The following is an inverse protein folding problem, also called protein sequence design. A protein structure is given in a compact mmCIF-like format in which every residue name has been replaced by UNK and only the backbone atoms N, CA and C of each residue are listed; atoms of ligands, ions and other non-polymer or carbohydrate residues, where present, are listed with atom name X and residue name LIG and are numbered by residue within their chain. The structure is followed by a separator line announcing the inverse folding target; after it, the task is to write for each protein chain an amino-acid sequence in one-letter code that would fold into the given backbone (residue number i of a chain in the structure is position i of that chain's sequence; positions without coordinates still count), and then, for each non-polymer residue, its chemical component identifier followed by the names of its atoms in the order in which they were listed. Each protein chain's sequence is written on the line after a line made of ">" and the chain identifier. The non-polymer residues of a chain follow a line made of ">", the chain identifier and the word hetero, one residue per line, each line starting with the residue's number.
data_IF_854067706772
#
_entry.id   IF_854067706772
#
_cell.length_a   1.000
_cell.length_b   1.000
_cell.length_c   1.000
_cell.angle_alpha   90.00
_cell.angle_beta   90.00
_cell.angle_gamma   90.00
#
_symmetry.space_group_name_H-M   'P 1'
#
loop_
_entity.id
_entity.type
_entity.pdbx_description
1 polymer ?
#
# COMPACT_ATOMS: atom_id res chain seq x y z
N UNK A 1 14.43 50.74 4.15
CA UNK A 1 13.00 50.74 3.46
C UNK A 1 12.64 50.14 2.10
N UNK A 2 13.96 48.99 1.42
CA UNK A 2 14.00 48.55 -0.12
C UNK A 2 13.76 47.07 0.11
N UNK A 3 13.71 46.51 1.99
CA UNK A 3 13.38 44.74 1.74
C UNK A 3 12.19 44.38 1.79
N UNK A 4 11.36 45.50 2.29
CA UNK A 4 9.67 45.26 2.78
C UNK A 4 9.25 44.82 1.12
N UNK A 5 9.57 45.47 -0.13
CA UNK A 5 8.91 45.04 -1.23
C UNK A 5 9.08 43.38 -2.15
N UNK A 6 9.71 43.12 -1.29
CA UNK A 6 10.61 41.90 -2.08
C UNK A 6 10.06 40.51 -1.56
N UNK A 7 9.93 40.33 -0.71
CA UNK A 7 9.05 39.61 0.42
C UNK A 7 7.71 39.11 -0.30
N UNK A 8 7.83 39.75 -0.83
CA UNK A 8 5.59 39.31 -1.52
C UNK A 8 5.76 38.46 -2.71
N UNK A 9 7.25 38.53 -3.52
CA UNK A 9 7.43 37.95 -4.78
C UNK A 9 7.92 36.51 -4.55
N UNK A 10 8.60 36.18 -3.40
CA UNK A 10 8.66 34.82 -3.27
C UNK A 10 7.84 33.81 -2.56
N UNK A 11 6.72 34.64 -1.79
CA UNK A 11 5.90 34.17 -1.08
C UNK A 11 4.82 33.36 -2.01
N UNK A 12 3.40 32.07 -1.46
CA UNK A 12 2.64 31.75 -2.37
C UNK A 12 1.62 32.37 -2.73
N UNK A 13 1.21 32.67 -3.82
CA UNK A 13 0.11 33.87 -4.23
C UNK A 13 -1.09 33.03 -4.30
N UNK A 14 -1.59 32.02 -4.10
CA UNK A 14 -2.43 31.16 -4.17
C UNK A 14 -3.08 30.22 -3.28
N UNK A 15 -3.75 30.41 -2.15
CA UNK A 15 -4.02 29.66 -1.06
C UNK A 15 -5.30 28.54 -1.33
N UNK A 16 -5.63 27.58 -0.76
CA UNK A 16 -6.91 26.92 -0.91
C UNK A 16 -7.56 27.19 -0.22
N UNK A 17 -8.60 27.05 -0.87
CA UNK A 17 -10.18 27.72 -0.20
C UNK A 17 -11.30 28.47 -1.39
N UNK A 18 -12.32 27.01 -1.56
CA UNK A 18 -13.65 27.95 -1.63
C UNK A 18 -14.51 28.01 0.01
N UNK A 19 -14.62 29.10 0.00
CA UNK A 19 -15.87 29.36 0.66
C UNK A 19 -16.17 29.23 2.11
N UNK A 20 -16.17 27.72 2.33
CA UNK A 20 -16.35 27.21 3.89
C UNK A 20 -15.61 26.25 4.96
N UNK A 21 -14.41 26.57 4.30
CA UNK A 21 -13.07 26.11 5.28
C UNK A 21 -12.85 27.38 6.51
N UNK A 22 -12.98 28.45 6.35
CA UNK A 22 -12.43 29.39 7.04
C UNK A 22 -12.87 29.06 8.48
N UNK A 23 -14.25 28.14 8.66
CA UNK A 23 -14.70 28.52 10.34
C UNK A 23 -14.08 27.25 11.18
N UNK A 24 -13.07 26.52 10.54
CA UNK A 24 -13.05 25.35 11.13
C UNK A 24 -11.30 24.92 11.11
N UNK A 25 -10.54 26.15 10.39
CA UNK A 25 -9.15 25.74 10.73
C UNK A 25 -8.19 24.50 9.75
N UNK A 26 -9.20 23.57 9.21
CA UNK A 26 -9.00 22.30 8.78
C UNK A 26 -9.50 22.40 7.26
N UNK A 27 -8.34 22.32 6.40
CA UNK A 27 -8.70 21.83 5.29
C UNK A 27 -9.63 20.43 5.09
N UNK A 28 -10.14 20.13 4.41
CA UNK A 28 -10.95 18.76 4.41
C UNK A 28 -10.05 18.12 3.17
N UNK A 29 -10.40 16.49 3.63
CA UNK A 29 -9.38 15.78 2.86
C UNK A 29 -10.34 15.51 1.58
N UNK A 30 -9.42 16.11 0.39
CA UNK A 30 -9.98 15.78 -1.24
C UNK A 30 -10.26 14.39 -1.48
N UNK A 31 -10.60 13.44 -0.80
CA UNK A 31 -9.89 11.78 -1.14
C UNK A 31 -11.74 11.68 -1.15
N UNK A 32 -12.23 11.40 -2.85
CA UNK A 32 -13.71 11.16 -3.30
C UNK A 32 -13.84 10.31 -2.44
N UNK A 33 -13.61 9.00 -2.43
CA UNK A 33 -14.09 8.08 -1.33
C UNK A 33 -14.61 8.21 -0.30
N UNK A 34 -13.34 8.76 0.80
CA UNK A 34 -14.07 9.26 1.79
C UNK A 34 -14.90 10.33 2.23
N UNK A 35 -14.90 11.44 1.22
CA UNK A 35 -15.85 12.18 0.69
C UNK A 35 -17.53 11.79 0.64
N UNK A 36 -17.31 10.91 -0.56
CA UNK A 36 -18.72 10.41 -1.23
C UNK A 36 -19.56 9.50 -0.60
N UNK A 37 -18.26 8.10 0.06
CA UNK A 37 -18.78 7.15 0.48
C UNK A 37 -19.21 7.03 1.37
N UNK A 38 -18.91 8.00 2.53
CA UNK A 38 -19.29 8.44 3.98
C UNK A 38 -18.17 7.22 4.77
N UNK A 39 -17.19 6.71 3.64
CA UNK A 39 -16.11 6.07 4.83
C UNK A 39 -14.96 6.70 5.28
N UNK A 40 -14.52 5.93 6.06
CA UNK A 40 -13.45 6.58 7.20
C UNK A 40 -12.41 5.62 6.69
N UNK A 41 -11.41 6.39 7.28
CA UNK A 41 -9.59 5.50 7.14
C UNK A 41 -10.09 4.31 8.21
N UNK A 42 -11.05 4.06 8.58
CA UNK A 42 -11.72 2.25 9.56
C UNK A 42 -11.64 1.58 8.29
N UNK A 43 -12.58 2.02 7.35
CA UNK A 43 -12.82 1.58 6.05
C UNK A 43 -11.98 0.99 4.84
N UNK A 44 -10.76 1.78 4.97
CA UNK A 44 -9.36 1.34 4.21
C UNK A 44 -8.67 0.78 5.19
N UNK A 45 -8.56 0.27 6.66
CA UNK A 45 -8.14 -0.76 7.03
C UNK A 45 -8.95 -1.99 6.75
N UNK A 46 -10.23 -1.64 6.99
CA UNK A 46 -10.94 -3.32 6.53
C UNK A 46 -10.58 -3.81 4.91
N UNK A 47 -9.71 -3.05 4.16
CA UNK A 47 -9.77 -3.39 2.83
C UNK A 47 -8.32 -4.16 2.94
N UNK A 48 -7.73 -4.06 3.87
CA UNK A 48 -6.57 -4.60 4.04
C UNK A 48 -6.49 -6.48 4.36
N UNK A 49 -7.76 -6.99 4.72
CA UNK A 49 -8.01 -7.93 5.07
C UNK A 49 -8.11 -8.67 3.63
N UNK A 50 -8.80 -8.15 2.52
CA UNK A 50 -8.47 -8.58 1.10
C UNK A 50 -6.90 -9.77 0.47
N UNK A 51 -6.96 -10.70 0.68
CA UNK A 51 -5.96 -11.71 0.68
C UNK A 51 -5.13 -10.78 -0.77
N UNK A 52 -5.61 -10.31 -2.05
CA UNK A 52 -5.05 -10.34 -2.94
C UNK A 52 -4.48 -8.68 -3.08
N UNK A 53 -5.08 -8.07 -2.15
CA UNK A 53 -4.54 -6.25 -1.96
C UNK A 53 -3.03 -6.52 -0.89
N UNK A 54 -3.58 -7.76 0.35
CA UNK A 54 -2.24 -7.71 0.79
C UNK A 54 -1.14 -8.17 0.04
N UNK A 55 -1.64 -8.99 -0.46
CA UNK A 55 0.18 -9.56 -1.03
C UNK A 55 0.47 -8.93 -2.29
N UNK A 56 -0.08 -7.74 -2.68
CA UNK A 56 0.50 -6.92 -3.63
C UNK A 56 1.08 -5.93 -2.95
N UNK A 57 0.39 -5.39 -1.79
CA UNK A 57 1.22 -4.41 -0.61
C UNK A 57 2.66 -5.03 -0.23
N UNK A 58 2.53 -6.27 0.22
CA UNK A 58 3.92 -6.87 0.99
C UNK A 58 4.47 -7.18 -0.35
N UNK A 59 4.09 -7.22 -1.53
CA UNK A 59 5.19 -7.46 -2.75
C UNK A 59 6.05 -5.96 -3.11
N UNK A 60 5.14 -5.10 -2.72
CA UNK A 60 5.62 -3.62 -2.94
C UNK A 60 6.33 -3.08 -1.70
N UNK A 61 6.25 -3.30 -0.36
CA UNK A 61 6.76 -3.08 0.50
C UNK A 61 8.44 -3.80 0.91
N UNK A 62 8.20 -5.29 0.54
CA UNK A 62 9.50 -5.93 0.54
C UNK A 62 10.56 -5.37 -0.56
N UNK A 63 10.15 -4.86 -1.18
CA UNK A 63 11.25 -4.55 -2.47
C UNK A 63 12.13 -3.77 -1.77
N UNK A 64 11.47 -2.61 -0.92
CA UNK A 64 12.15 -1.03 -0.04
C UNK A 64 12.45 -1.43 0.86
N UNK A 65 11.72 -2.47 1.78
CA UNK A 65 12.45 -3.29 2.74
C UNK A 65 13.71 -3.66 2.89
N UNK A 66 14.05 -4.60 1.94
CA UNK A 66 15.31 -5.68 1.67
C UNK A 66 16.22 -4.92 1.17
N UNK A 67 15.89 -3.54 0.85
CA UNK A 67 17.36 -2.86 0.21
C UNK A 67 18.38 -1.95 1.24
N UNK A 68 19.53 -3.00 1.34
CA UNK A 68 20.47 -2.35 1.92
C UNK A 68 20.48 -0.94 2.37
N UNK A 69 20.77 -0.23 3.00
CA UNK A 69 21.45 1.04 3.17
C UNK A 69 23.15 1.24 3.64
N UNK A 70 23.26 2.81 3.77
CA UNK A 70 24.35 3.67 4.02
C UNK A 70 23.89 5.10 4.95
N UNK A 71 24.89 5.45 5.57
CA UNK A 71 24.88 6.42 6.60
C UNK A 71 25.99 6.88 5.98
N UNK A 72 25.67 8.14 5.42
CA UNK A 72 27.45 9.39 5.05
C UNK A 72 27.38 10.21 5.67
N UNK A 73 28.03 11.11 6.14
CA UNK A 73 28.11 12.28 6.73
C UNK A 73 29.17 12.01 8.01
N UNK A 74 29.35 13.66 9.17
CA UNK A 74 30.08 13.27 9.68
C UNK A 74 29.38 12.84 10.75
N UNK A 75 28.92 12.96 10.98
CA UNK A 75 27.96 12.13 12.19
C UNK A 75 27.13 10.54 12.10
N UNK A 76 27.65 10.25 11.37
CA UNK A 76 27.14 8.62 10.41
C UNK A 76 27.27 7.65 11.33
N UNK A 77 28.79 7.39 12.63
CA UNK A 77 29.24 6.60 13.13
C UNK A 77 28.24 6.99 14.58
N UNK A 78 27.71 8.12 14.82
CA UNK A 78 26.92 8.12 16.08
C UNK A 78 25.70 8.15 15.56
N UNK A 79 25.29 8.56 14.72
CA UNK A 79 23.97 8.09 14.05
C UNK A 79 23.60 6.56 13.36
N UNK A 80 24.59 5.27 13.37
CA UNK A 80 24.87 3.89 13.30
C UNK A 80 24.87 3.29 14.62
N UNK A 81 25.06 4.51 16.06
CA UNK A 81 25.12 3.49 17.60
C UNK A 81 23.66 3.80 17.41
N UNK A 82 23.10 5.33 17.15
CA UNK A 82 21.52 5.37 17.38
C UNK A 82 20.69 4.91 17.05
N UNK A 83 20.83 4.06 15.75
CA UNK A 83 19.81 3.46 14.71
C UNK A 83 20.35 2.04 15.37
N UNK A 84 21.11 1.37 15.86
CA UNK A 84 20.72 0.03 16.48
C UNK A 84 20.67 0.07 17.68
N UNK A 85 19.81 0.83 18.18
CA UNK A 85 18.58 0.97 19.39
C UNK A 85 17.34 1.14 18.78
N UNK A 86 17.00 1.59 17.60
CA UNK A 86 15.88 1.71 17.17
C UNK A 86 15.40 0.85 16.07
N UNK A 87 13.89 0.44 15.92
CA UNK A 87 13.87 -0.51 15.09
C UNK A 87 13.32 -0.03 13.73
N UNK A 88 14.14 0.29 12.69
CA UNK A 88 14.73 1.11 12.10
C UNK A 88 13.48 0.41 10.50
N UNK A 89 13.39 -0.79 10.41
CA UNK A 89 12.85 -1.58 9.84
C UNK A 89 11.39 -1.20 9.61
N UNK A 90 10.55 -1.27 11.31
CA UNK A 90 9.57 -0.79 11.60
C UNK A 90 9.31 0.28 11.14
N UNK A 91 10.34 0.90 11.46
CA UNK A 91 10.44 2.83 11.08
C UNK A 91 9.52 2.85 9.43
N UNK A 92 10.87 2.15 8.62
CA UNK A 92 10.19 2.37 7.19
C UNK A 92 9.07 1.63 6.89
N UNK A 93 8.67 0.65 7.21
CA UNK A 93 7.43 0.04 7.37
C UNK A 93 6.25 0.87 7.58
N UNK A 94 6.46 1.88 8.64
CA UNK A 94 5.42 2.55 9.30
C UNK A 94 5.34 3.67 7.72
N UNK A 95 6.60 4.35 7.38
CA UNK A 95 6.51 4.97 7.01
C UNK A 95 6.17 5.10 5.72
N UNK A 96 6.38 3.56 4.96
CA UNK A 96 5.58 3.61 3.64
C UNK A 96 4.21 3.24 3.67
N UNK A 97 3.21 3.11 5.28
CA UNK A 97 1.85 3.17 5.18
C UNK A 97 1.23 4.68 4.89
N UNK A 98 2.40 5.61 4.81
CA UNK A 98 1.78 6.94 3.95
C UNK A 98 1.47 6.54 2.82
N UNK A 99 1.71 5.79 2.11
CA UNK A 99 1.45 5.54 0.45
C UNK A 99 -0.35 4.91 0.42
N UNK A 100 -0.48 4.10 1.73
CA UNK A 100 -2.06 3.59 1.59
C UNK A 100 -2.71 4.70 2.07
N UNK A 101 -2.27 5.48 2.97
CA UNK A 101 -3.56 6.57 3.29
C UNK A 101 -3.36 7.42 3.05
N UNK A 102 -2.36 8.28 2.43
CA UNK A 102 -1.89 9.18 1.65
C UNK A 102 -1.14 9.65 2.53
N UNK A 103 -1.16 9.63 3.61
CA UNK A 103 -0.03 10.37 4.88
C UNK A 103 -0.14 9.66 6.17
N UNK A 104 0.90 9.45 6.94
CA UNK A 104 1.15 8.75 8.34
C UNK A 104 1.92 9.51 9.26
N UNK A 105 1.48 10.15 10.16
CA UNK A 105 1.78 10.74 11.54
C UNK A 105 2.61 9.90 12.01
N UNK A 106 4.01 10.19 12.19
CA UNK A 106 5.02 9.74 13.36
C UNK A 106 4.60 9.98 14.32
N UNK A 107 4.76 9.85 15.63
CA UNK A 107 5.66 10.48 17.15
C UNK A 107 6.58 9.82 17.23
N UNK A 108 7.74 10.77 17.56
CA UNK A 108 9.15 10.54 18.13
C UNK A 108 9.16 10.61 19.58
N UNK A 109 9.86 9.33 20.36
CA UNK A 109 9.89 9.36 21.90
C UNK A 109 11.05 9.49 22.28
N UNK A 110 11.62 10.47 22.78
CA UNK A 110 13.22 11.31 23.24
C UNK A 110 12.78 10.62 24.71
N UNK A 111 14.66 10.05 24.77
CA UNK A 111 15.03 10.33 25.58
C UNK A 111 16.68 11.00 26.10
N UNK A 112 16.81 11.51 27.24
CA UNK A 112 18.56 11.83 27.52
C UNK A 112 19.39 10.01 27.77
N UNK A 113 20.53 9.99 27.20
CA UNK A 113 21.15 9.36 27.17
C UNK A 113 22.65 9.88 27.20
N UNK A 114 23.55 9.66 28.81
CA UNK A 114 24.44 10.68 28.50
C UNK A 114 24.28 11.94 28.31
N UNK A 115 25.18 12.68 27.77
CA UNK A 115 24.83 13.92 27.00
C UNK A 115 23.89 13.93 25.75
N UNK A 116 23.68 13.06 25.66
CA UNK A 116 22.57 12.66 23.95
C UNK A 116 21.54 12.76 24.16
N UNK A 117 20.97 13.28 24.09
CA UNK A 117 19.19 13.55 23.57
C UNK A 117 18.80 12.53 21.92
N UNK A 118 18.66 11.25 22.11
CA UNK A 118 17.88 10.17 21.16
C UNK A 118 17.27 9.77 21.54
N UNK A 119 16.65 9.42 19.63
CA UNK A 119 14.84 8.35 20.13
C UNK A 119 15.23 7.40 20.71
N UNK A 120 14.28 6.81 21.24
CA UNK A 120 14.05 4.90 21.98
C UNK A 120 12.90 4.57 21.42
N UNK A 121 11.99 5.49 20.77
CA UNK A 121 10.85 4.99 19.80
C UNK A 121 10.21 5.56 18.50
N UNK A 122 9.90 5.51 17.81
CA UNK A 122 9.26 5.72 16.98
C UNK A 122 7.63 5.36 16.29
N UNK A 123 6.84 5.63 16.30
CA UNK A 123 5.23 5.24 16.99
C UNK A 123 4.31 6.15 15.93
N UNK A 124 3.87 5.23 14.40
CA UNK A 124 2.83 5.78 13.62
C UNK A 124 1.22 5.74 14.57
N UNK A 125 0.48 6.94 14.40
CA UNK A 125 -0.29 7.01 14.56
C UNK A 125 -1.60 7.18 13.83
N UNK A 126 -2.75 6.71 14.31
CA UNK A 126 -3.98 6.97 13.18
C UNK A 126 -4.23 7.97 12.48
N UNK A 127 -4.54 8.27 11.69
CA UNK A 127 -4.62 9.25 10.44
C UNK A 127 -5.68 10.20 10.82
N UNK A 128 -6.70 9.47 11.53
CA UNK A 128 -8.34 10.20 12.29
C UNK A 128 -7.95 11.29 12.95
N UNK A 129 -6.85 11.21 13.96
CA UNK A 129 -6.18 11.91 15.47
C UNK A 129 -5.68 13.17 14.79
N UNK A 130 -5.25 13.63 13.35
CA UNK A 130 -4.82 14.47 12.76
C UNK A 130 -4.95 14.98 11.69
N UNK A 131 -4.90 16.31 11.10
CA UNK A 131 -5.67 17.24 9.85
C UNK A 131 -4.37 18.31 9.49
N UNK A 132 -4.99 18.54 8.45
CA UNK A 132 -3.84 19.50 7.63
C UNK A 132 -4.20 20.88 7.21
N UNK A 133 -3.88 21.67 8.23
CA UNK A 133 -4.53 22.99 8.07
C UNK A 133 -4.29 24.05 6.85
N UNK A 134 -5.15 24.89 7.10
CA UNK A 134 -5.11 26.02 6.37
C UNK A 134 -3.85 26.61 6.06
N UNK A 135 -2.72 26.61 6.52
CA UNK A 135 -1.29 26.83 5.99
C UNK A 135 -0.51 25.21 5.42
N UNK A 136 -1.15 24.41 5.22
CA UNK A 136 -0.67 23.54 5.09
C UNK A 136 0.15 22.60 6.04
N UNK A 137 0.41 22.89 7.31
CA UNK A 137 0.77 22.04 8.58
C UNK A 137 0.10 20.80 8.98
N UNK A 138 0.62 20.10 9.41
CA UNK A 138 0.42 18.74 10.53
C UNK A 138 -0.10 19.29 11.63
N UNK A 139 -1.81 19.42 11.90
CA UNK A 139 -2.22 19.45 13.22
C UNK A 139 -3.20 18.31 13.98
N UNK A 140 -2.60 18.05 15.61
CA UNK A 140 -2.97 16.57 15.84
C UNK A 140 -4.67 17.37 16.80
N UNK A 141 -5.43 16.91 16.35
CA UNK A 141 -7.32 17.43 16.66
C UNK A 141 -7.72 15.88 17.89
N UNK A 142 -7.00 16.58 18.89
CA UNK A 142 -8.07 16.22 20.47
C UNK A 142 -9.44 15.90 20.46
N UNK A 143 -10.02 14.99 20.52
CA UNK A 143 -11.25 14.78 20.99
C UNK A 143 -11.99 15.85 22.13
N UNK A 144 -13.26 16.14 21.28
CA UNK A 144 -14.09 17.22 21.81
C UNK A 144 -13.57 18.79 21.96
N UNK A 145 -12.30 19.15 20.97
CA UNK A 145 -11.55 20.65 21.12
C UNK A 145 -12.32 20.84 19.53
N UNK A 146 -12.59 22.17 19.83
CA UNK A 146 -12.96 22.81 18.19
C UNK A 146 -11.79 23.31 17.12
N UNK A 147 -10.86 23.75 17.81
CA UNK A 147 -9.50 23.93 16.81
C UNK A 147 -8.39 22.77 17.44
N UNK A 148 -7.57 22.56 16.77
CA UNK A 148 -6.28 21.55 16.94
C UNK A 148 -5.08 21.96 17.47
N UNK A 149 -4.19 21.07 18.14
CA UNK A 149 -3.49 21.63 18.90
C UNK A 149 -1.85 21.98 17.98
N UNK A 150 -1.09 22.90 17.62
CA UNK A 150 0.16 23.07 17.10
C UNK A 150 1.31 21.61 17.48
N UNK A 151 1.62 20.94 16.94
CA UNK A 151 2.90 19.54 17.10
C UNK A 151 3.81 20.78 17.79
N UNK A 152 4.34 20.01 18.61
CA UNK A 152 5.52 20.42 19.30
C UNK A 152 6.72 19.94 17.74
N UNK A 153 7.86 20.87 18.05
CA UNK A 153 8.94 20.71 17.35
C UNK A 153 9.62 18.84 17.58
N UNK A 154 10.28 18.62 16.35
CA UNK A 154 10.83 17.45 16.33
C UNK A 154 10.32 16.27 16.92
N UNK A 155 8.85 16.56 17.26
CA UNK A 155 8.34 15.22 18.16
C UNK A 155 7.37 14.67 17.17
N UNK A 156 6.98 15.06 15.59
CA UNK A 156 6.46 14.19 15.02
C UNK A 156 7.21 13.95 13.64
N UNK A 157 7.16 13.05 12.43
CA UNK A 157 7.55 13.04 10.98
C UNK A 157 6.33 13.40 10.53
N UNK A 158 6.45 14.28 9.58
CA UNK A 158 5.20 14.32 8.92
C UNK A 158 5.36 14.05 7.50
N UNK A 159 4.98 12.74 7.21
CA UNK A 159 5.15 12.10 5.78
C UNK A 159 3.97 11.40 4.95
N UNK A 160 4.17 12.64 3.99
CA UNK A 160 2.93 12.42 2.79
C UNK A 160 3.36 11.68 1.41
N UNK A 161 2.29 11.00 0.74
CA UNK A 161 2.83 10.60 -0.43
C UNK A 161 2.12 11.33 -1.48
N UNK A 162 3.13 12.25 -2.39
CA UNK A 162 2.75 12.90 -3.61
C UNK A 162 1.76 14.18 -2.99
N UNK A 163 2.61 14.75 -1.62
CA UNK A 163 1.33 16.12 -1.35
C UNK A 163 0.99 17.09 -2.71
N UNK A 164 0.17 17.43 -2.89
CA UNK A 164 -0.39 18.77 -3.90
C UNK A 164 -0.94 19.77 -3.45
N UNK A 165 -1.22 20.78 -3.83
CA UNK A 165 -1.99 21.84 -3.48
C UNK A 165 -3.56 21.43 -3.47
N UNK A 166 -3.83 20.52 -4.60
CA UNK A 166 -5.04 19.91 -4.56
C UNK A 166 -5.68 19.27 -3.64
N UNK A 167 -4.30 17.84 -3.24
CA UNK A 167 -4.22 16.96 -2.40
C UNK A 167 -2.84 17.19 -0.78
N UNK A 168 -3.61 18.41 0.25
CA UNK A 168 -2.36 18.51 1.11
C UNK A 168 -2.52 17.28 1.96
N UNK A 169 -3.27 16.16 1.91
CA UNK A 169 -2.82 14.89 3.01
C UNK A 169 -2.32 13.68 1.99
N UNK A 170 -1.94 14.03 0.82
CA UNK A 170 -1.30 13.45 -0.05
C UNK A 170 -2.47 12.66 -1.01
N UNK A 171 -2.04 11.41 -1.56
CA UNK A 171 -2.94 10.41 -2.41
C UNK A 171 -2.52 9.60 -1.35
N UNK A 172 -3.71 8.72 -1.21
CA UNK A 172 -4.16 7.02 -0.90
C UNK A 172 -4.69 5.74 -1.65
N UNK A 173 -3.54 5.43 -1.74
CA UNK A 173 -3.39 3.97 -3.04
C UNK A 173 -5.30 3.33 -2.58
N UNK A 174 -5.37 2.77 -1.08
CA UNK A 174 -6.24 2.10 -0.39
C UNK A 174 -7.45 2.75 -1.63
N UNK A 175 -7.68 4.29 -1.28
CA UNK A 175 -8.80 4.98 -2.30
C UNK A 175 -8.86 4.73 -3.52
N UNK A 176 -7.90 3.92 -4.44
CA UNK A 176 -7.88 3.81 -5.97
C UNK A 176 -8.53 2.15 -5.63
N UNK A 177 -8.30 1.24 -4.64
CA UNK A 177 -8.37 0.28 -4.33
C UNK A 177 -10.05 -0.11 -3.96
N UNK A 178 -10.29 1.14 -3.49
CA UNK A 178 -11.65 0.61 -2.73
C UNK A 178 -12.91 0.39 -3.53
N UNK A 179 -13.13 0.51 -4.59
CA UNK A 179 -14.27 0.36 -5.56
C UNK A 179 -14.28 -1.01 -6.20
N UNK A 180 -12.68 -1.35 -6.67
CA UNK A 180 -12.86 -2.86 -6.97
C UNK A 180 -12.65 -3.53 -5.69
N UNK A 181 -12.44 -3.44 -4.69
CA UNK A 181 -12.28 -4.74 -3.75
C UNK A 181 -14.12 -4.53 -3.18
N UNK A 182 -14.70 -3.99 -3.10
CA UNK A 182 -16.44 -3.59 -2.61
C UNK A 182 -17.35 -4.09 -3.79
N UNK A 183 -16.61 -4.10 -5.20
CA UNK A 183 -17.32 -4.98 -6.05
C UNK A 183 -16.89 -5.92 -6.16
N UNK A 184 -15.39 -6.65 -6.27
CA UNK A 184 -15.12 -7.97 -5.90
C UNK A 184 -16.07 -8.71 -4.62
N UNK A 185 -16.11 -7.94 -3.39
CA UNK A 185 -16.99 -8.70 -2.27
C UNK A 185 -18.13 -9.16 -2.71
N UNK A 186 -18.81 -7.90 -3.56
CA UNK A 186 -20.22 -8.18 -3.80
C UNK A 186 -20.45 -9.04 -5.13
N UNK A 187 -19.13 -9.42 -5.68
CA UNK A 187 -19.73 -10.31 -6.67
C UNK A 187 -19.21 -11.78 -6.16
N UNK A 188 -18.47 -11.96 -5.49
CA UNK A 188 -18.27 -13.12 -4.63
C UNK A 188 -19.40 -13.87 -4.01
N UNK A 189 -20.01 -12.65 -2.89
CA UNK A 189 -21.32 -13.08 -2.51
C UNK A 189 -22.57 -13.37 -3.82
N UNK A 190 -22.59 -12.51 -4.65
CA UNK A 190 -23.88 -13.11 -5.68
C UNK A 190 -23.14 -14.59 -6.39
N UNK A 191 -21.80 -14.68 -6.41
CA UNK A 191 -21.10 -15.61 -6.97
C UNK A 191 -21.66 -17.01 -6.16
N UNK A 192 -21.54 -17.01 -4.46
CA UNK A 192 -21.93 -17.52 -3.43
C UNK A 192 -23.36 -18.38 -3.81
N UNK A 193 -24.19 -16.92 -3.69
CA UNK A 193 -25.57 -17.50 -3.62
C UNK A 193 -26.15 -18.12 -5.31
N UNK A 194 -25.34 -17.59 -6.26
CA UNK A 194 -25.82 -18.46 -7.55
C UNK A 194 -25.54 -19.80 -7.44
N UNK A 195 -24.33 -20.37 -6.79
CA UNK A 195 -23.96 -21.80 -6.65
C UNK A 195 -24.50 -22.24 -5.74
N UNK A 196 -25.36 -21.74 -4.42
CA UNK A 196 -26.12 -22.07 -3.75
C UNK A 196 -27.45 -22.95 -4.55
N UNK A 197 -28.01 -21.34 -5.14
CA UNK A 197 -29.64 -21.75 -6.00
C UNK A 197 -29.69 -22.57 -6.96
N UNK A 198 -28.32 -23.14 -7.36
CA UNK A 198 -27.84 -23.30 -9.07
C UNK A 198 -27.19 -24.63 -8.75
N UNK A 199 -26.82 -24.86 -7.34
CA UNK A 199 -26.03 -26.01 -7.26
C UNK A 199 -26.97 -27.33 -6.76
N UNK A 200 -28.18 -27.06 -6.52
CA UNK A 200 -29.17 -28.04 -5.84
C UNK A 200 -29.76 -28.34 -7.32
N UNK A 201 -30.58 -29.64 -6.85
CA UNK A 201 -31.59 -29.98 -8.02
C UNK A 201 -33.01 -30.01 -7.42
N UNK A 202 -33.80 -29.39 -8.47
CA UNK A 202 -35.04 -29.63 -7.92
C UNK A 202 -35.57 -30.85 -8.74
N UNK A 203 -35.82 -31.65 -7.60
CA UNK A 203 -37.02 -33.12 -7.66
C UNK A 203 -38.69 -32.52 -8.01
N UNK A 204 -38.82 -32.82 -9.33
CA UNK A 204 -40.42 -33.06 -9.25
C UNK A 204 -40.44 -34.47 -9.68
N UNK A 205 -41.62 -34.50 -8.20
CA UNK A 205 -42.57 -35.82 -8.56
C UNK A 205 -44.24 -35.82 -9.44
N UNK A 206 -44.04 -36.60 -9.67
CA UNK A 206 -45.22 -36.71 -10.72
C UNK A 206 -46.47 -37.47 -9.67
N UNK A 207 -47.94 -37.15 -9.56
CA UNK A 207 -48.57 -38.62 -9.44
C UNK A 207 -50.05 -38.70 -10.72
N UNK A 208 -50.44 -39.29 -10.07
CA UNK A 208 -51.91 -39.31 -11.08
C UNK A 208 -52.84 -38.63 -10.53
N UNK A 209 -53.77 -37.79 -11.05
CA UNK A 209 -55.18 -37.06 -10.56
C UNK A 209 -56.11 -38.29 -9.53
N UNK A 210 -55.83 -39.42 -9.47
CA UNK A 210 -56.66 -40.48 -8.99
C UNK A 210 -56.00 -40.69 -7.37
N UNK A 211 -54.79 -40.31 -7.30
CA UNK A 211 -54.38 -40.36 -6.17
C UNK A 211 -54.62 -39.65 -4.74
N UNK A 212 -54.78 -40.86 -3.81
CA UNK A 212 -55.30 -40.21 -2.52
C UNK A 212 -53.95 -39.05 -1.83
N UNK A 213 -54.04 -37.96 -0.91
CA UNK A 213 -53.70 -37.30 -0.38
C UNK A 213 -52.31 -37.94 0.15
N UNK A 214 -52.80 -39.66 1.07
CA UNK A 214 -51.47 -39.93 1.89
C UNK A 214 -50.26 -40.00 0.57
N UNK A 215 -50.65 -40.94 -0.50
CA UNK A 215 -49.87 -41.42 -1.41
C UNK A 215 -49.08 -40.14 -2.00
N UNK A 216 -49.65 -38.67 -2.10
CA UNK A 216 -49.16 -37.89 -2.37
C UNK A 216 -48.11 -36.75 -1.66
N UNK A 217 -48.39 -37.23 -0.38
CA UNK A 217 -47.27 -36.99 1.20
C UNK A 217 -46.18 -37.73 1.03
N UNK A 218 -46.60 -39.35 0.88
CA UNK A 218 -45.60 -39.99 1.18
C UNK A 218 -44.91 -39.81 -0.31
N UNK A 219 -45.30 -39.40 -1.45
CA UNK A 219 -43.72 -39.37 -2.48
C UNK A 219 -43.22 -38.19 -2.14
N UNK A 220 -43.89 -37.56 -1.93
CA UNK A 220 -43.15 -36.13 -1.44
C UNK A 220 -42.01 -36.13 -0.45
N UNK A 221 -42.07 -37.11 0.71
CA UNK A 221 -41.54 -37.64 2.08
C UNK A 221 -40.52 -38.59 1.33
N UNK A 222 -40.43 -39.35 0.57
CA UNK A 222 -39.79 -40.11 0.01
C UNK A 222 -38.87 -39.49 -0.91
N UNK A 223 -39.23 -38.78 -1.93
CA UNK A 223 -37.92 -37.79 -2.82
C UNK A 223 -37.49 -36.78 -1.70
N UNK A 224 -38.04 -36.07 -0.37
CA UNK A 224 -37.00 -35.26 0.49
C UNK A 224 -36.42 -35.89 1.47
N UNK A 225 -36.79 -37.54 1.57
CA UNK A 225 -35.57 -38.14 1.72
C UNK A 225 -34.45 -38.76 1.18
N UNK A 226 -34.57 -38.22 -0.08
CA UNK A 226 -33.81 -38.82 -1.18
C UNK A 226 -32.31 -37.49 -1.94
N UNK A 227 -33.46 -36.31 -1.11
CA UNK A 227 -32.08 -34.83 -1.15
C UNK A 227 -32.04 -34.36 -0.28
N UNK A 228 -30.94 -33.41 0.30
CA UNK A 228 -31.47 -32.49 1.64
C UNK A 228 -32.16 -31.24 0.67
N UNK A 229 -33.07 -31.25 -0.46
CA UNK A 229 -33.34 -30.44 -1.58
C UNK A 229 -35.02 -30.07 -1.58
N UNK A 230 -35.03 -29.16 -2.46
CA UNK A 230 -36.70 -28.82 -2.54
C UNK A 230 -37.29 -29.60 -3.49
N UNK A 231 -38.51 -30.36 -2.83
CA UNK A 231 -39.18 -31.12 -3.75
C UNK A 231 -40.34 -30.30 -4.24
N UNK A 232 -41.33 -30.75 -5.91
CA UNK A 232 -42.24 -30.60 -5.39
C UNK A 232 -43.07 -31.57 -6.10
N UNK A 233 -43.90 -31.81 -5.29
CA UNK A 233 -45.10 -32.65 -6.10
C UNK A 233 -46.32 -32.56 -6.63
N UNK A 234 -46.53 -32.90 -7.57
CA UNK A 234 -47.70 -32.01 -8.44
C UNK A 234 -48.80 -33.51 -9.27
N UNK A 235 -49.23 -33.14 -9.46
CA UNK A 235 -50.48 -34.16 -10.23
C UNK A 235 -50.01 -34.40 -11.77
N UNK A 236 -50.28 -34.96 -12.59
CA UNK A 236 -49.46 -35.44 -14.30
C UNK A 236 -49.79 -34.46 -15.00
N UNK A 237 -51.16 -33.62 -14.71
CA UNK A 237 -51.78 -32.63 -15.82
C UNK A 237 -51.19 -31.18 -15.49
N UNK A 238 -50.59 -30.74 -14.33
CA UNK A 238 -50.46 -29.69 -14.01
C UNK A 238 -48.48 -29.55 -14.40
N UNK A 239 -47.91 -28.88 -15.74
CA UNK A 239 -47.13 -28.65 -15.81
C UNK A 239 -46.30 -27.80 -15.32
N UNK A 240 -45.31 -27.87 -14.41
CA UNK A 240 -44.42 -27.24 -13.75
C UNK A 240 -43.27 -26.30 -14.79
N UNK A 241 -42.83 -25.41 -15.08
CA UNK A 241 -41.73 -25.52 -16.03
C UNK A 241 -41.01 -24.61 -15.47
N UNK A 242 -39.70 -24.33 -14.86
CA UNK A 242 -38.66 -23.17 -14.45
C UNK A 242 -38.06 -22.59 -16.18
N UNK A 243 -38.28 -21.43 -16.14
CA UNK A 243 -37.83 -20.11 -16.91
C UNK A 243 -36.11 -20.43 -16.59
N UNK A 244 -35.31 -20.98 -16.96
CA UNK A 244 -33.87 -21.21 -17.27
C UNK A 244 -33.71 -19.78 -17.62
N UNK A 245 -33.16 -18.77 -16.55
CA UNK A 245 -32.32 -17.46 -17.41
C UNK A 245 -31.21 -18.44 -17.70
N UNK A 246 -30.37 -17.95 -18.57
CA UNK A 246 -29.28 -18.51 -19.74
C UNK A 246 -28.10 -18.80 -18.64
N UNK A 247 -28.05 -19.69 -18.01
CA UNK A 247 -27.12 -20.25 -16.67
C UNK A 247 -25.67 -20.10 -17.03
N UNK A 248 -25.33 -20.54 -18.34
CA UNK A 248 -23.52 -20.12 -18.69
C UNK A 248 -22.79 -18.82 -18.41
N UNK A 249 -23.79 -17.76 -18.86
CA UNK A 249 -23.34 -16.52 -19.17
C UNK A 249 -23.10 -15.68 -18.13
N UNK A 250 -24.08 -16.31 -16.62
CA UNK A 250 -23.48 -15.57 -15.18
C UNK A 250 -22.76 -15.75 -14.65
N UNK A 251 -22.22 -17.49 -14.47
CA UNK A 251 -21.36 -17.72 -13.92
C UNK A 251 -20.26 -17.46 -13.82
N UNK A 252 -19.61 -17.24 -15.36
CA UNK A 252 -18.32 -16.26 -15.93
C UNK A 252 -18.34 -15.02 -15.83
N UNK A 253 -19.46 -14.28 -16.08
CA UNK A 253 -19.46 -12.70 -15.81
C UNK A 253 -18.82 -12.48 -14.08
N UNK A 254 -19.15 -13.32 -13.22
CA UNK A 254 -18.85 -13.23 -12.11
C UNK A 254 -17.10 -13.46 -11.64
N UNK A 255 -17.48 -14.62 -11.93
CA UNK A 255 -15.41 -14.60 -12.11
C UNK A 255 -14.72 -13.65 -12.90
N UNK A 256 -14.65 -13.40 -14.09
CA UNK A 256 -14.63 -12.11 -15.12
C UNK A 256 -14.16 -10.79 -14.24
N UNK A 257 -15.53 -10.39 -13.54
CA UNK A 257 -15.93 -9.31 -12.36
C UNK A 257 -14.83 -9.55 -11.62
N UNK A 258 -14.63 -10.38 -11.03
CA UNK A 258 -13.62 -10.58 -9.96
C UNK A 258 -12.38 -10.57 -10.14
N UNK A 259 -11.44 -10.95 -11.51
CA UNK A 259 -10.25 -10.71 -12.31
C UNK A 259 -10.20 -9.37 -12.40
N UNK A 260 -11.20 -8.70 -12.94
CA UNK A 260 -10.99 -7.35 -13.50
C UNK A 260 -10.48 -6.81 -12.41
N UNK A 261 -11.53 -6.79 -10.73
CA UNK A 261 -11.05 -6.46 -9.54
C UNK A 261 -9.82 -6.62 -9.23
N UNK A 262 -9.41 -7.26 -8.71
CA UNK A 262 -7.96 -8.21 -8.62
C UNK A 262 -7.22 -7.69 -9.81
N UNK A 263 -7.04 -7.15 -11.09
CA UNK A 263 -6.26 -6.69 -11.72
C UNK A 263 -6.27 -4.92 -11.77
N UNK A 264 -7.02 -4.76 -11.55
CA UNK A 264 -7.34 -3.14 -11.35
C UNK A 264 -6.42 -2.89 -9.71
N UNK A 265 -6.61 -3.81 -8.43
CA UNK A 265 -6.09 -3.38 -7.03
C UNK A 265 -4.43 -4.17 -7.66
N UNK A 266 -4.05 -4.48 -8.41
CA UNK A 266 -2.39 -5.08 -9.14
C UNK A 266 -2.14 -3.41 -9.72
N UNK A 267 -2.70 -3.06 -10.32
CA UNK A 267 -2.46 -1.56 -11.60
C UNK A 267 -2.21 -0.36 -10.43
N UNK A 268 -3.34 -0.68 -9.46
CA UNK A 268 -3.26 0.76 -8.33
C UNK A 268 -2.12 0.47 -7.60
N UNK A 269 -1.83 -0.62 -6.85
CA UNK A 269 -0.33 -0.62 -5.96
C UNK A 269 0.98 -0.94 -7.06
N UNK A 270 1.16 -1.70 -7.57
CA UNK A 270 2.26 -2.44 -8.72
C UNK A 270 2.37 -1.83 -10.11
N UNK A 271 1.12 -1.01 -10.67
CA UNK A 271 1.40 -0.55 -11.41
C UNK A 271 1.58 -1.27 -12.39
N UNK A 272 1.04 -2.43 -12.53
CA UNK A 272 1.46 -3.50 -13.49
C UNK A 272 0.12 -4.70 -12.83
N UNK A 273 0.44 -6.06 -13.89
CA UNK A 273 -0.60 -7.22 -13.36
C UNK A 273 0.10 -8.34 -13.47
N UNK A 274 1.03 -8.71 -14.39
CA UNK A 274 1.38 -10.06 -14.48
C UNK A 274 2.01 -10.96 -13.72
N UNK A 275 2.68 -10.41 -12.78
CA UNK A 275 3.60 -11.10 -11.68
C UNK A 275 2.16 -11.84 -10.82
N UNK A 276 0.85 -11.10 -10.53
CA UNK A 276 0.25 -12.10 -9.69
C UNK A 276 -0.67 -12.45 -10.62
N UNK A 277 -1.05 -12.56 -11.92
CA UNK A 277 -2.20 -13.27 -12.48
C UNK A 277 -2.06 -13.93 -13.75
N UNK A 278 -0.50 -14.26 -14.29
CA UNK A 278 -0.24 -14.83 -15.61
C UNK A 278 -0.17 -16.55 -15.57
N UNK A 279 -1.19 -17.12 -16.55
CA UNK A 279 -1.05 -18.36 -17.00
C UNK A 279 0.27 -18.56 -18.33
N UNK A 280 0.51 -17.52 -19.33
CA UNK A 280 1.38 -17.91 -20.27
C UNK A 280 2.18 -15.70 -20.58
N UNK A 281 3.23 -16.32 -20.14
CA UNK A 281 4.11 -14.95 -19.97
C UNK A 281 5.65 -15.43 -20.77
N UNK A 282 6.12 -14.53 -21.46
CA UNK A 282 7.33 -14.37 -22.21
C UNK A 282 8.48 -13.93 -21.40
N UNK A 283 9.46 -14.27 -21.90
CA UNK A 283 10.48 -13.49 -21.00
C UNK A 283 10.62 -12.18 -21.21
N UNK A 284 10.82 -11.45 -21.85
CA UNK A 284 10.88 -10.23 -22.71
C UNK A 284 9.74 -9.95 -21.54
N UNK A 285 8.37 -10.05 -21.13
CA UNK A 285 7.31 -9.15 -20.61
C UNK A 285 7.74 -9.35 -19.12
N UNK A 286 8.30 -10.85 -18.68
CA UNK A 286 8.77 -10.60 -17.28
C UNK A 286 9.76 -9.55 -16.52
N UNK A 287 10.72 -8.90 -17.70
CA UNK A 287 11.82 -8.23 -17.46
C UNK A 287 11.63 -6.99 -17.41
N UNK A 288 9.85 -6.42 -18.28
CA UNK A 288 9.81 -5.39 -18.56
C UNK A 288 8.98 -5.25 -17.40
N UNK A 289 8.55 -6.31 -16.72
CA UNK A 289 7.54 -5.81 -15.72
C UNK A 289 8.45 -5.44 -14.18
N UNK A 290 9.41 -6.53 -14.12
CA UNK A 290 10.67 -6.16 -13.01
C UNK A 290 11.21 -5.01 -13.12
N UNK A 291 11.40 -3.84 -14.33
CA UNK A 291 11.68 -3.11 -14.56
C UNK A 291 10.47 -1.92 -13.60
N UNK A 292 9.76 -2.39 -14.26
CA UNK A 292 8.28 -1.20 -13.67
C UNK A 292 8.19 -1.14 -12.08
N UNK A 293 8.58 -2.44 -11.38
CA UNK A 293 8.40 -2.55 -10.44
C UNK A 293 9.44 -1.85 -9.64
N UNK A 294 10.58 -2.00 -9.63
CA UNK A 294 11.75 -1.41 -9.44
C UNK A 294 11.93 0.20 -9.56
N UNK A 295 11.38 0.78 -10.53
CA UNK A 295 11.09 2.10 -10.57
C UNK A 295 9.73 2.71 -9.27
N UNK A 296 8.91 1.94 -9.29
CA UNK A 296 8.27 2.06 -7.93
C UNK A 296 8.80 2.11 -6.62
N UNK A 297 9.65 0.76 -6.54
CA UNK A 297 10.32 0.65 -5.59
C UNK A 297 11.39 1.59 -5.23
N UNK A 298 11.93 2.07 -6.35
CA UNK A 298 12.93 3.45 -6.22
C UNK A 298 12.30 4.90 -5.96
N UNK A 299 11.29 4.94 -5.79
CA UNK A 299 10.17 6.13 -5.68
C UNK A 299 9.80 5.86 -4.46
N UNK A 300 9.89 4.81 -3.48
CA UNK A 300 8.97 4.26 -2.72
C UNK A 300 10.47 4.75 -1.43
N UNK A 301 11.66 3.90 -1.63
CA UNK A 301 13.24 4.39 -1.14
C UNK A 301 13.33 5.98 -1.00
N UNK A 302 13.17 6.89 -1.94
CA UNK A 302 12.84 8.33 -1.68
C UNK A 302 12.14 8.82 -0.95
N UNK A 303 10.91 8.21 -0.58
CA UNK A 303 10.00 8.67 0.41
C UNK A 303 10.42 8.44 1.48
N UNK A 304 10.81 6.87 2.44
CA UNK A 304 11.59 6.92 2.97
C UNK A 304 13.03 7.53 3.66
N UNK A 305 14.15 7.25 2.60
CA UNK A 305 15.21 7.87 3.06
C UNK A 305 14.70 9.65 3.08
N UNK A 306 13.51 10.10 2.83
CA UNK A 306 13.43 11.82 2.97
C UNK A 306 13.10 11.68 4.53
N UNK A 307 11.85 10.74 4.75
CA UNK A 307 11.67 10.43 6.30
C UNK A 307 12.81 10.32 7.14
N UNK A 308 13.39 9.71 6.81
CA UNK A 308 14.76 9.04 7.93
C UNK A 308 15.86 10.45 7.94
N UNK A 309 15.94 10.96 6.89
CA UNK A 309 16.58 12.18 7.04
C UNK A 309 15.89 13.38 7.78
N UNK A 310 14.71 13.71 7.59
CA UNK A 310 14.17 14.21 8.91
C UNK A 310 14.42 13.83 10.03
N UNK A 311 14.36 12.88 10.91
CA UNK A 311 14.95 12.06 11.87
C UNK A 311 16.51 12.54 12.48
N UNK A 312 17.12 11.88 11.36
CA UNK A 312 18.85 12.21 11.60
C UNK A 312 19.21 13.64 11.65
N UNK A 313 18.29 14.86 11.17
CA UNK A 313 18.28 16.27 10.78
C UNK A 313 17.88 16.40 12.48
N UNK A 314 16.95 15.93 13.15
CA UNK A 314 16.30 16.07 14.38
C UNK A 314 17.60 15.99 15.23
N UNK A 315 17.71 14.32 15.18
CA UNK A 315 19.18 14.13 16.40
C UNK A 315 20.18 14.88 16.14
N UNK A 316 20.97 15.21 14.98
CA UNK A 316 22.23 16.15 14.84
C UNK A 316 21.72 17.62 15.45
N UNK A 317 20.35 18.08 14.98
CA UNK A 317 20.43 19.27 15.53
C UNK A 317 20.12 19.26 17.28
N UNK A 318 19.84 18.03 17.55
CA UNK A 318 19.39 18.38 19.03
C UNK A 318 20.62 17.78 19.95
N UNK A 319 22.01 17.47 19.43
CA UNK A 319 23.24 17.04 19.94
C UNK A 319 23.96 17.90 19.69
N UNK A 320 23.55 18.51 18.57
CA UNK A 320 24.98 19.51 18.32
C UNK A 320 24.96 20.64 17.54
N UNK A 321 23.39 21.42 17.88
CA UNK A 321 22.95 22.57 17.55
C UNK A 321 23.11 23.18 16.03
N UNK A 322 23.28 22.17 15.13
CA UNK A 322 23.46 22.52 13.73
C UNK A 322 22.79 21.30 12.90
N UNK A 323 22.34 21.21 11.27
CA UNK A 323 22.52 20.11 10.69
C UNK A 323 23.71 20.17 9.98
N UNK A 324 24.37 18.31 9.64
CA UNK A 324 25.86 18.67 9.13
C UNK A 324 26.01 17.86 7.66
N UNK A 325 24.55 17.42 7.16
CA UNK A 325 24.95 16.72 5.89
C UNK A 325 24.83 15.66 6.17
N UNK A 326 24.93 14.75 8.01
CA UNK A 326 24.88 13.62 7.74
C UNK A 326 23.26 12.81 6.77
N UNK A 327 23.51 11.92 6.30
CA UNK A 327 22.37 11.24 5.23
C UNK A 327 21.95 9.80 5.56
N UNK A 328 20.91 9.05 5.34
CA UNK A 328 21.12 8.09 5.16
C UNK A 328 20.49 7.55 3.58
N UNK A 329 20.95 6.77 3.13
CA UNK A 329 20.52 6.31 1.76
C UNK A 329 20.61 5.03 1.36
N UNK A 330 19.73 3.95 0.60
CA UNK A 330 19.45 3.00 -0.07
C UNK A 330 20.99 2.70 -1.08
N UNK A 331 21.36 1.63 -1.42
CA UNK A 331 21.94 1.10 -1.91
C UNK A 331 21.22 0.56 -3.32
N UNK A 332 21.39 1.62 -4.31
CA UNK A 332 20.26 1.08 -5.48
C UNK A 332 21.29 0.43 -6.44
N UNK A 333 22.33 0.80 -6.64
CA UNK A 333 23.28 0.40 -7.92
C UNK A 333 24.00 -0.86 -7.13
N UNK A 334 23.12 -2.63 -6.63
CA UNK A 334 23.38 -3.49 -7.12
C UNK A 334 23.70 -3.74 -8.30
N UNK A 335 24.65 -2.78 -9.16
CA UNK A 335 25.47 -3.07 -10.61
C UNK A 335 25.58 -4.66 -10.13
N UNK A 336 24.36 -5.44 -11.24
CA UNK A 336 25.02 -6.76 -11.33
C UNK A 336 26.35 -7.56 -11.37
N UNK A 337 27.00 -8.09 -10.48
CA UNK A 337 28.23 -8.52 -10.28
C UNK A 337 29.28 -8.95 -11.75
N UNK A 338 28.47 -9.58 -12.15
CA UNK A 338 28.94 -10.05 -14.12
C UNK A 338 29.02 -8.12 -14.72
N UNK A 339 28.03 -7.27 -14.75
CA UNK A 339 28.01 -6.31 -15.17
C UNK A 339 28.84 -5.27 -14.87
N UNK A 340 29.57 -4.82 -13.44
CA UNK A 340 29.85 -4.16 -12.65
C UNK A 340 31.80 -5.03 -12.95
N UNK A 341 31.42 -6.56 -12.77
CA UNK A 341 33.11 -7.18 -13.17
C UNK A 341 33.21 -6.91 -15.02
N UNK A 342 32.66 -6.72 -15.99
CA UNK A 342 32.56 -6.64 -16.86
C UNK A 342 32.94 -5.13 -17.66
N UNK A 343 32.41 -4.31 -16.76
CA UNK A 343 33.02 -2.86 -17.01
C UNK A 343 34.40 -2.64 -16.73
N UNK A 344 34.77 -3.58 -15.12
CA UNK A 344 35.80 -3.12 -14.55
C UNK A 344 36.92 -4.00 -15.46
N UNK A 345 36.97 -4.67 -16.07
CA UNK A 345 37.62 -5.79 -17.09
C UNK A 345 37.75 -4.95 -18.60
N UNK A 346 36.58 -4.46 -19.20
CA UNK A 346 36.56 -3.21 -19.91
C UNK A 346 37.37 -2.30 -19.75
N UNK A 347 37.64 -1.44 -18.18
CA UNK A 347 38.26 -0.36 -18.02
C UNK A 347 39.97 -0.50 -18.24
N UNK A 348 40.24 -2.19 -17.53
CA UNK A 348 41.38 -2.52 -17.65
C UNK A 348 42.41 -2.76 -18.52
N UNK A 349 41.09 -3.71 -19.48
CA UNK A 349 41.67 -3.97 -20.84
C UNK A 349 42.07 -2.66 -21.96
N UNK A 350 40.88 -1.68 -21.62
CA UNK A 350 40.88 -0.10 -23.01
C UNK A 350 40.49 1.07 -22.05
N UNK A 351 40.46 1.07 -21.01
CA UNK A 351 41.33 2.70 -20.21
C UNK A 351 42.28 2.93 -19.88
N UNK A 352 43.15 2.05 -19.69
CA UNK A 352 44.64 2.06 -19.29
C UNK A 352 45.06 2.13 -17.63
N UNK A 353 43.45 1.77 -16.83
CA UNK A 353 43.92 1.69 -15.01
C UNK A 353 43.71 0.24 -14.87
N UNK A 354 44.75 -0.12 -14.18
CA UNK A 354 45.44 -1.00 -13.65
C UNK A 354 44.87 -1.43 -12.44
N UNK A 355 43.68 -1.85 -12.10
CA UNK A 355 43.03 -2.33 -10.57
C UNK A 355 43.94 -3.63 -9.61
N UNK A 356 44.24 -2.70 -8.13
CA UNK A 356 44.70 -3.33 -7.69
C UNK A 356 44.20 -5.20 -7.59
N UNK A 357 45.04 -6.15 -6.69
CA UNK A 357 44.47 -7.31 -6.27
C UNK A 357 43.93 -7.06 -4.77
N UNK A 358 44.06 -5.92 -3.90
CA UNK A 358 43.41 -5.32 -2.54
C UNK A 358 42.06 -5.32 -3.16
N UNK A 359 42.00 -4.56 -4.45
CA UNK A 359 40.48 -4.10 -4.98
C UNK A 359 39.77 -5.48 -5.40
N UNK A 360 40.00 -6.25 -6.06
CA UNK A 360 39.57 -7.37 -6.59
C UNK A 360 38.71 -7.84 -5.53
N UNK A 361 39.57 -8.52 -4.38
CA UNK A 361 39.43 -8.62 -3.10
C UNK A 361 38.28 -8.08 -2.52
N UNK A 362 38.32 -6.97 -2.21
CA UNK A 362 37.08 -6.10 -1.39
C UNK A 362 36.26 -6.29 -2.16
N UNK A 363 36.05 -5.86 -3.84
CA UNK A 363 35.10 -5.75 -4.23
C UNK A 363 34.40 -7.29 -5.16
N UNK A 364 34.75 -8.25 -4.99
CA UNK A 364 34.29 -8.95 -5.74
C UNK A 364 34.39 -10.47 -5.02
N UNK A 365 35.30 -10.38 -3.73
CA UNK A 365 35.56 -11.69 -2.76
C UNK A 365 36.32 -12.48 -2.89
N UNK A 366 37.02 -12.50 -4.25
CA UNK A 366 38.34 -13.28 -4.99
C UNK A 366 39.09 -13.82 -3.69
N UNK A 367 39.89 -14.92 -3.73
CA UNK A 367 40.87 -15.19 -3.23
C UNK A 367 42.31 -14.30 -3.06
N UNK A 368 43.68 -14.41 -2.33
CA UNK A 368 44.70 -13.61 -2.17
C UNK A 368 45.42 -14.91 -3.67
N UNK A 369 45.06 -15.57 -3.33
CA UNK A 369 45.41 -16.98 -4.11
C UNK A 369 44.94 -16.92 -5.73
N UNK A 370 44.12 -16.30 -6.13
CA UNK A 370 43.46 -16.70 -7.24
C UNK A 370 43.90 -14.89 -8.18
N UNK A 371 44.51 -14.57 -7.58
CA UNK A 371 44.98 -12.91 -8.02
C UNK A 371 46.05 -13.04 -8.68
N UNK A 372 46.73 -13.41 -9.73
CA UNK A 372 48.13 -13.04 -10.27
C UNK A 372 49.16 -11.81 -9.96
#
# INVERSE_FOLDING_TARGET
>A
MRANKMTKIYNEIVKFGNGFGSLMDAIPNPDTVLRKSGSTYAGYRDLLYDAHLWSCIQSRKSGTLSTQYELVGANSQFITEVFNKLDIQQLAEDILDSLLYGFQPIEIYWKNEGDFTIPYKAVSKPQELFYIDSEGKLRYKPNGQAKGVKLPEMKFLDIRNKPSHSAPYGTALLSKCYWPIKFKNGGIRFWVNFMERYGMPLLIGKYSRGASKAESERLAEELAGMTEDSVIVTPNDIEISMEEPHRYSSVRLYSEMIKLSNSEVSKAILSQTLTTEVSSGSKAAAETHYKIRNEIIRSDMRLVESAINTLIGYIVKLNFGHTDGTQFRYITEQENLHTKLDRDLKIQRFGGITFSSDYWIKQYGYSREDLD
#
